data_IF_054886851803
#
_entry.id   IF_054886851803
#
_cell.length_a   1.000
_cell.length_b   1.000
_cell.length_c   1.000
_cell.angle_alpha   90.00
_cell.angle_beta   90.00
_cell.angle_gamma   90.00
#
_symmetry.space_group_name_H-M   'P 1'
#
loop_
_entity.id
_entity.type
_entity.pdbx_description
1 polymer ?
#
# COMPACT_ATOMS: atom_id res chain seq x y z
N UNK A 1 -2.45 7.04 2.14
CA UNK A 1 -2.32 6.26 3.18
C UNK A 1 -0.73 6.80 3.48
N UNK A 2 -0.52 6.16 4.75
CA UNK A 2 0.64 6.36 5.59
C UNK A 2 1.68 5.33 5.36
N UNK A 3 2.50 5.81 4.64
CA UNK A 3 3.83 4.80 5.47
C UNK A 3 4.23 5.10 6.35
N UNK A 4 5.10 4.04 6.74
CA UNK A 4 6.43 4.25 7.93
C UNK A 4 7.09 5.57 8.78
N UNK A 5 7.26 6.11 7.11
CA UNK A 5 8.37 7.19 7.14
C UNK A 5 7.06 8.75 7.91
N UNK A 6 5.94 9.03 7.74
CA UNK A 6 5.08 9.81 8.00
C UNK A 6 5.37 9.63 9.74
N UNK A 7 5.49 8.61 10.45
CA UNK A 7 5.63 8.48 11.34
C UNK A 7 6.41 9.04 12.80
N UNK A 8 7.88 8.42 11.83
CA UNK A 8 8.86 8.92 12.23
C UNK A 8 9.32 10.23 11.59
N UNK A 9 8.74 11.15 11.03
CA UNK A 9 8.90 12.21 10.81
C UNK A 9 7.92 13.43 10.62
N UNK A 10 7.05 13.80 11.78
CA UNK A 10 6.09 14.52 11.89
C UNK A 10 5.03 14.01 11.19
N UNK A 11 4.09 13.33 11.49
CA UNK A 11 3.09 12.68 11.16
C UNK A 11 2.02 13.42 11.13
N UNK A 12 1.63 14.03 12.18
CA UNK A 12 0.66 15.43 12.57
C UNK A 12 0.90 16.05 10.82
N UNK A 13 2.10 16.62 10.86
CA UNK A 13 2.67 17.84 10.10
C UNK A 13 2.15 17.32 8.56
N UNK A 14 2.49 16.63 8.52
CA UNK A 14 2.45 15.98 7.09
C UNK A 14 0.88 15.23 6.70
N UNK A 15 0.52 14.98 7.24
CA UNK A 15 -1.54 14.81 7.66
C UNK A 15 -2.03 16.03 6.95
N UNK A 16 -1.33 16.91 7.59
CA UNK A 16 -2.08 18.31 7.97
C UNK A 16 -2.01 18.53 6.33
N UNK A 17 -0.20 18.81 5.46
CA UNK A 17 -0.08 19.04 4.38
C UNK A 17 -0.73 18.45 3.53
N UNK A 18 -0.83 17.34 3.88
CA UNK A 18 -1.24 16.65 2.58
C UNK A 18 -3.18 17.03 2.45
N UNK A 19 -3.51 16.96 3.36
CA UNK A 19 -5.25 17.53 3.45
C UNK A 19 -5.38 18.89 2.80
N UNK A 20 -4.46 19.75 3.13
CA UNK A 20 -4.22 21.05 2.63
C UNK A 20 -3.67 21.11 1.22
N UNK A 21 -3.02 20.33 0.57
CA UNK A 21 -2.96 20.02 -0.57
C UNK A 21 -4.43 19.21 -1.76
N UNK A 22 -5.38 19.53 -1.08
CA UNK A 22 -6.68 18.42 -1.46
C UNK A 22 -6.24 16.70 -1.21
N UNK A 23 -5.00 16.78 -0.87
CA UNK A 23 -5.17 15.32 -0.89
C UNK A 23 -5.92 14.32 -0.29
N UNK A 24 -6.75 13.41 -0.48
CA UNK A 24 -7.76 12.79 0.80
C UNK A 24 -6.71 11.45 1.23
N UNK A 25 -6.72 11.61 1.99
CA UNK A 25 -5.93 10.90 3.53
C UNK A 25 -6.83 9.41 3.72
N UNK A 26 -6.38 8.18 3.29
CA UNK A 26 -7.10 6.81 3.65
C UNK A 26 -6.38 6.50 4.83
N UNK A 27 -6.61 6.33 5.96
CA UNK A 27 -6.16 5.97 7.33
C UNK A 27 -7.78 4.64 7.74
N UNK A 28 -7.11 3.78 7.51
CA UNK A 28 -8.59 2.57 7.72
C UNK A 28 -9.27 3.24 7.44
N UNK A 29 -9.70 3.28 6.10
CA UNK A 29 -10.67 3.96 5.83
C UNK A 29 -10.68 4.00 3.87
N UNK A 30 -11.70 4.37 3.44
CA UNK A 30 -12.32 4.22 2.07
C UNK A 30 -12.60 5.15 1.52
N UNK A 31 -12.18 5.15 -0.20
CA UNK A 31 -13.01 5.81 -0.99
C UNK A 31 -14.13 5.08 -2.54
N UNK A 32 -14.96 5.69 -2.56
CA UNK A 32 -15.43 5.04 -4.21
C UNK A 32 -15.50 5.80 -5.23
N UNK A 33 -14.95 5.36 -6.41
CA UNK A 33 -14.86 6.01 -7.43
C UNK A 33 -16.19 5.30 -8.47
N UNK A 34 -16.73 6.21 -8.52
CA UNK A 34 -18.18 5.38 -9.75
C UNK A 34 -18.08 6.50 -11.14
N UNK A 35 -18.07 5.50 -12.03
CA UNK A 35 -18.39 5.74 -13.34
C UNK A 35 -19.43 4.86 -13.85
N UNK A 36 -20.50 5.51 -14.22
CA UNK A 36 -21.98 5.77 -14.64
C UNK A 36 -22.48 4.47 -13.56
N UNK A 37 -23.24 3.34 -13.78
CA UNK A 37 -23.31 2.10 -12.81
C UNK A 37 -22.13 1.93 -12.32
N UNK A 38 -20.92 1.84 -12.23
CA UNK A 38 -19.80 1.05 -12.36
C UNK A 38 -19.22 1.90 -11.11
N UNK A 39 -19.09 1.10 -10.32
CA UNK A 39 -18.32 1.57 -8.97
C UNK A 39 -16.70 0.71 -8.46
N UNK A 40 -15.71 1.18 -7.86
CA UNK A 40 -14.45 0.82 -7.76
C UNK A 40 -14.01 1.85 -5.97
N UNK A 41 -13.76 0.20 -5.13
CA UNK A 41 -13.87 0.97 -3.60
C UNK A 41 -12.05 0.79 -4.02
N UNK A 42 -11.43 1.57 -3.13
CA UNK A 42 -9.98 2.19 -3.29
C UNK A 42 -10.22 2.37 -1.52
N UNK A 43 -9.66 1.59 -0.68
CA UNK A 43 -9.40 1.27 0.76
C UNK A 43 -8.10 1.67 0.74
N UNK A 44 -7.80 1.92 1.93
CA UNK A 44 -6.34 2.64 2.86
C UNK A 44 -6.58 2.23 4.15
N UNK A 45 -5.13 1.30 4.00
CA UNK A 45 -4.92 1.39 6.41
C UNK A 45 -4.02 2.18 6.20
N UNK A 46 -3.68 2.16 8.02
CA UNK A 46 -2.12 2.84 8.37
C UNK A 46 -1.00 1.70 8.30
N UNK A 47 0.19 2.13 8.60
CA UNK A 47 1.41 1.60 9.00
C UNK A 47 1.41 0.27 10.18
N UNK A 48 1.96 -0.39 10.75
CA UNK A 48 2.21 -0.94 11.74
C UNK A 48 2.83 -0.20 12.92
N UNK A 49 3.86 0.54 12.54
CA UNK A 49 4.76 1.48 13.26
C UNK A 49 3.81 2.29 14.12
N UNK A 50 2.73 3.11 13.48
CA UNK A 50 1.65 3.82 14.40
C UNK A 50 1.45 3.70 15.79
N UNK A 51 1.33 2.01 15.98
CA UNK A 51 1.43 1.98 17.31
C UNK A 51 2.71 2.59 18.39
N UNK A 52 3.71 2.46 17.47
CA UNK A 52 4.94 2.88 18.63
C UNK A 52 3.95 4.59 19.18
N UNK A 53 3.77 5.37 18.02
CA UNK A 53 3.16 6.74 18.22
C UNK A 53 1.47 6.54 19.40
N UNK A 54 1.09 5.70 19.76
CA UNK A 54 0.13 5.51 20.14
C UNK A 54 -0.87 6.18 18.77
N UNK A 55 -1.03 5.22 17.90
CA UNK A 55 -1.76 6.12 16.90
C UNK A 55 -2.92 4.57 16.22
N UNK A 56 -3.61 4.85 15.60
CA UNK A 56 -4.38 3.62 14.98
C UNK A 56 -3.41 2.83 14.17
N UNK A 57 -3.59 1.76 14.31
CA UNK A 57 -3.23 0.32 13.81
C UNK A 57 -3.59 -0.09 12.41
N UNK A 58 -2.96 -0.36 11.83
CA UNK A 58 -3.58 -1.10 10.21
C UNK A 58 -5.10 -2.33 10.60
N UNK A 59 -6.00 -1.36 10.23
CA UNK A 59 -7.07 -2.10 10.17
C UNK A 59 -8.20 -1.79 9.06
N UNK A 60 -7.52 -3.71 8.24
CA UNK A 60 -8.66 -3.33 7.09
C UNK A 60 -10.01 -4.01 7.47
N UNK A 61 -10.51 -3.95 8.46
CA UNK A 61 -12.23 -4.21 8.66
C UNK A 61 -12.68 -2.94 8.80
N UNK A 62 -12.12 -1.79 9.05
CA UNK A 62 -12.24 -0.50 9.78
C UNK A 62 -12.52 -0.12 8.05
N UNK A 63 -11.47 -0.12 7.50
CA UNK A 63 -10.99 0.14 5.64
C UNK A 63 -11.82 -0.08 5.25
N UNK A 64 -12.37 -1.75 5.13
CA UNK A 64 -13.85 -2.02 4.59
C UNK A 64 -15.22 -1.75 5.29
N UNK A 65 -15.58 -1.23 5.88
CA UNK A 65 -16.77 -0.74 7.09
C UNK A 65 -17.46 0.29 6.21
N UNK A 66 -18.65 -0.35 5.80
CA UNK A 66 -19.69 0.41 4.99
C UNK A 66 -19.12 0.10 3.13
N UNK A 67 -18.09 -0.40 2.59
CA UNK A 67 -18.10 -0.12 1.56
C UNK A 67 -19.36 -1.11 0.47
N UNK A 68 -19.43 -0.38 -0.52
CA UNK A 68 -20.02 -1.44 -1.55
C UNK A 68 -19.42 -2.88 -1.80
N UNK A 69 -20.33 -3.85 -1.49
CA UNK A 69 -19.70 -5.52 -1.83
C UNK A 69 -19.73 -5.74 -2.52
N UNK A 70 -20.38 -5.20 -3.75
CA UNK A 70 -20.54 -5.26 -5.22
C UNK A 70 -19.39 -4.72 -6.09
N UNK A 71 -18.30 -3.97 -5.53
CA UNK A 71 -17.39 -2.70 -6.04
C UNK A 71 -16.17 -3.45 -5.74
N UNK A 72 -15.23 -3.95 -6.96
CA UNK A 72 -14.24 -4.27 -6.33
C UNK A 72 -13.33 -3.95 -5.30
N UNK A 73 -12.41 -4.17 -4.65
CA UNK A 73 -11.40 -3.68 -4.10
C UNK A 73 -10.08 -3.69 -4.01
N UNK A 74 -9.69 -1.81 -4.74
CA UNK A 74 -7.89 -2.01 -4.65
C UNK A 74 -7.57 -1.35 -3.16
N UNK A 75 -6.59 -2.20 -2.65
CA UNK A 75 -6.06 -1.75 -1.47
C UNK A 75 -4.34 -1.18 -1.18
N UNK A 76 -4.90 -0.12 -0.81
CA UNK A 76 -3.31 0.71 -0.32
C UNK A 76 -2.85 0.33 0.91
N UNK A 77 -1.97 -0.54 0.92
CA UNK A 77 -1.52 -1.22 2.16
C UNK A 77 -0.39 -0.75 2.30
N UNK A 78 1.19 0.06 2.57
CA UNK A 78 1.83 0.14 2.61
C UNK A 78 3.33 -1.38 2.79
N UNK A 79 3.05 -2.03 3.55
CA UNK A 79 3.65 -3.54 3.21
C UNK A 79 2.90 -4.47 2.77
N UNK A 80 3.62 -5.03 2.16
CA UNK A 80 3.58 -6.60 1.26
C UNK A 80 3.24 -7.61 2.31
N UNK A 81 3.47 -7.58 3.61
CA UNK A 81 3.51 -8.67 4.23
C UNK A 81 1.92 -9.50 4.69
N UNK A 82 1.01 -8.49 4.33
CA UNK A 82 -0.70 -9.17 4.96
C UNK A 82 -1.50 -9.35 3.64
N UNK A 83 -0.85 -9.62 2.74
CA UNK A 83 -1.90 -9.77 1.72
C UNK A 83 -2.66 -11.13 1.38
N UNK A 84 -1.90 -12.46 2.18
CA UNK A 84 -3.25 -13.08 2.56
C UNK A 84 -4.34 -13.22 3.37
N UNK A 85 -4.18 -11.94 4.13
CA UNK A 85 -5.43 -11.76 4.66
C UNK A 85 -6.47 -10.31 3.64
N UNK A 86 -5.39 -9.80 3.31
CA UNK A 86 -6.51 -9.22 2.23
C UNK A 86 -7.05 -9.68 1.39
N UNK A 87 -6.21 -11.04 0.99
CA UNK A 87 -7.18 -11.51 -0.66
C UNK A 87 -8.09 -12.37 0.43
N UNK A 88 -7.98 -12.94 1.38
CA UNK A 88 -9.04 -12.89 1.97
C UNK A 88 -10.36 -12.75 2.75
N UNK A 89 -10.29 -11.51 2.87
CA UNK A 89 -11.63 -10.47 2.54
C UNK A 89 -11.81 -10.03 1.54
N UNK A 90 -11.35 -10.59 0.24
CA UNK A 90 -11.86 -10.62 -0.86
C UNK A 90 -11.01 -9.31 -2.07
N UNK A 91 -10.24 -8.24 -1.73
CA UNK A 91 -9.49 -7.93 -2.20
C UNK A 91 -8.73 -7.91 -3.17
N UNK A 92 -9.57 -7.50 -4.71
CA UNK A 92 -8.21 -7.61 -5.76
C UNK A 92 -7.62 -7.25 -6.18
N UNK A 93 -7.07 -6.32 -6.03
CA UNK A 93 -5.77 -5.72 -6.59
C UNK A 93 -5.27 -5.10 -5.21
N UNK A 94 -3.66 -5.31 -3.98
CA UNK A 94 -3.23 -4.88 -3.12
C UNK A 94 -1.98 -4.11 -3.74
N UNK A 95 -1.92 -2.56 -3.48
CA UNK A 95 -0.81 -2.10 -4.03
C UNK A 95 0.16 -1.42 -2.77
N UNK A 96 1.68 -1.94 -3.00
CA UNK A 96 1.98 -1.79 -1.70
C UNK A 96 3.84 -1.19 -1.95
N UNK A 97 4.59 -0.52 -1.07
CA UNK A 97 5.90 -0.52 -0.86
C UNK A 97 6.47 -0.99 0.30
N UNK A 98 7.41 -0.13 0.66
CA UNK A 98 8.24 -0.23 1.78
C UNK A 98 9.43 -1.03 1.65
N UNK A 99 9.22 -2.05 0.62
CA UNK A 99 10.76 -2.84 0.61
C UNK A 99 11.99 -2.46 -0.83
N UNK A 100 11.57 -1.18 -1.13
CA UNK A 100 12.63 -0.75 -2.12
C UNK A 100 12.69 -1.41 -2.84
N UNK A 101 12.40 -2.76 -3.30
CA UNK A 101 12.90 -3.98 -4.14
C UNK A 101 14.41 -4.30 -3.68
N UNK A 102 14.56 -3.69 -1.97
CA UNK A 102 15.97 -4.37 -1.75
C UNK A 102 16.99 -2.99 -1.89
N UNK A 103 16.99 -2.34 -2.33
CA UNK A 103 18.15 -1.38 -2.56
C UNK A 103 19.15 -1.50 -3.32
N UNK A 104 19.45 -2.62 -3.27
CA UNK A 104 21.17 -3.63 -3.60
C UNK A 104 21.06 -5.10 -3.78
N UNK A 105 20.64 -5.30 -5.24
CA UNK A 105 20.52 -6.40 -5.86
C UNK A 105 21.30 -7.34 -4.98
N UNK A 106 20.76 -8.32 -4.85
CA UNK A 106 20.74 -9.55 -3.69
C UNK A 106 20.36 -9.34 -2.14
N UNK A 107 20.54 -7.91 -1.90
CA UNK A 107 20.06 -7.71 -0.78
C UNK A 107 18.10 -7.92 -0.44
N UNK A 108 17.90 -8.15 -1.47
CA UNK A 108 16.41 -8.36 -1.52
C UNK A 108 15.96 -9.88 -0.63
N UNK A 109 16.77 -10.87 -0.92
CA UNK A 109 16.68 -12.08 -0.19
C UNK A 109 16.93 -12.25 1.50
N UNK A 110 17.34 -10.92 1.54
CA UNK A 110 18.29 -10.74 3.22
C UNK A 110 16.31 -9.87 4.14
N UNK A 111 15.54 -8.59 2.85
CA UNK A 111 14.41 -8.67 3.45
C UNK A 111 13.57 -9.30 3.25
N UNK A 112 13.09 -10.24 2.17
CA UNK A 112 12.31 -11.10 1.83
C UNK A 112 11.40 -11.83 2.61
N UNK A 113 12.00 -12.59 3.67
CA UNK A 113 11.24 -13.37 4.78
C UNK A 113 10.77 -12.14 5.47
N UNK A 114 11.13 -10.92 6.02
CA UNK A 114 10.50 -9.80 7.06
C UNK A 114 9.23 -9.46 6.32
N UNK A 115 9.01 -9.02 5.08
CA UNK A 115 7.96 -9.19 4.40
C UNK A 115 7.19 -10.51 3.63
N UNK A 116 6.94 -11.23 4.00
CA UNK A 116 5.97 -12.12 4.11
C UNK A 116 6.30 -12.71 2.34
N UNK A 117 7.53 -12.55 2.29
CA UNK A 117 8.24 -13.36 0.81
C UNK A 117 7.98 -12.76 -0.15
N UNK A 118 7.61 -11.35 -0.29
CA UNK A 118 7.63 -10.43 -1.36
C UNK A 118 8.76 -8.90 -1.39
N UNK A 119 8.75 -8.61 -2.29
CA UNK A 119 10.05 -7.85 -2.60
C UNK A 119 9.63 -6.83 -3.62
N UNK A 120 9.35 -6.91 -4.59
CA UNK A 120 9.47 -6.24 -6.26
C UNK A 120 8.28 -6.76 -7.04
N UNK A 121 7.78 -5.88 -7.46
CA UNK A 121 6.60 -6.39 -8.77
C UNK A 121 5.42 -7.15 -8.21
N UNK A 122 5.05 -7.86 -9.28
CA UNK A 122 3.93 -8.44 -9.64
C UNK A 122 3.68 -9.55 -8.73
N UNK A 123 2.55 -10.09 -7.53
CA UNK A 123 2.44 -11.38 -7.21
C UNK A 123 0.95 -11.24 -7.05
N UNK A 124 0.59 -12.93 -6.90
CA UNK A 124 -0.58 -13.46 -6.90
C UNK A 124 -0.54 -14.38 -5.84
N UNK A 125 -2.02 -13.68 -5.04
CA UNK A 125 -1.73 -14.28 -3.72
C UNK A 125 -3.71 -14.61 -3.70
N UNK A 126 -3.81 -15.68 -3.79
CA UNK A 126 -5.00 -16.54 -3.37
C UNK A 126 -6.40 -15.87 -4.49
N UNK A 127 -5.61 -15.03 -5.81
CA UNK A 127 -7.11 -14.65 -6.77
C UNK A 127 -6.60 -13.04 -6.79
N UNK A 128 -6.21 -12.76 -5.65
CA UNK A 128 -5.99 -11.32 -5.32
C UNK A 128 -4.44 -11.12 -6.38
N UNK A 129 -4.16 -10.18 -7.12
CA UNK A 129 -3.10 -9.38 -7.46
C UNK A 129 -2.45 -8.21 -6.76
N UNK A 130 -0.89 -8.89 -6.16
CA UNK A 130 -0.47 -8.31 -5.14
C UNK A 130 1.00 -6.81 -6.15
N UNK A 131 0.76 -6.16 -6.12
CA UNK A 131 2.13 -5.60 -6.43
C UNK A 131 3.05 -4.62 -5.74
N UNK A 132 4.23 -4.76 -5.91
CA UNK A 132 5.09 -3.95 -4.60
C UNK A 132 6.10 -3.38 -5.38
N UNK A 133 5.84 -2.01 -5.22
CA UNK A 133 6.53 -0.93 -6.19
C UNK A 133 8.20 -1.00 -5.50
N UNK A 134 9.07 -0.31 -6.00
CA UNK A 134 10.39 -0.22 -5.77
C UNK A 134 10.43 1.10 -5.13
N UNK A 135 9.66 1.88 -5.47
CA UNK A 135 9.49 3.29 -5.01
C UNK A 135 10.65 3.88 -6.31
N UNK A 136 10.29 5.74 -5.91
CA UNK A 136 10.33 6.75 -7.26
C UNK A 136 11.70 6.93 -6.71
N UNK A 137 12.23 6.73 -5.51
CA UNK A 137 13.65 7.26 -5.18
C UNK A 137 14.24 6.52 -4.16
N UNK A 138 15.24 7.43 -3.13
CA UNK A 138 16.35 6.91 -2.08
C UNK A 138 15.71 6.81 -0.92
N UNK A 139 15.65 6.03 0.15
CA UNK A 139 15.31 6.12 1.32
C UNK A 139 16.55 6.37 1.95
N UNK A 140 16.14 7.66 3.13
CA UNK A 140 17.33 8.58 3.34
C UNK A 140 18.36 8.08 4.66
N UNK A 141 17.92 6.42 5.06
CA UNK A 141 18.64 5.61 6.18
C UNK A 141 19.26 4.71 5.27
N UNK A 142 19.29 4.95 3.61
CA UNK A 142 20.25 4.19 3.13
C UNK A 142 20.45 4.76 1.64
N UNK A 143 21.38 5.77 1.58
CA UNK A 143 21.13 6.44 0.06
C UNK A 143 21.81 6.00 -1.14
N UNK A 144 21.61 4.64 -0.91
CA UNK A 144 22.38 4.26 -2.29
C UNK A 144 21.28 3.21 -2.80
N UNK A 145 21.55 3.18 -4.24
CA UNK A 145 20.22 2.41 -5.15
C UNK A 145 21.04 2.06 -5.91
N UNK A 146 21.47 0.24 -6.33
CA UNK A 146 22.32 -0.55 -7.09
C UNK A 146 21.74 -1.36 -7.60
N UNK A 147 21.34 -1.58 -9.38
CA UNK A 147 21.01 -2.42 -9.87
C UNK A 147 19.42 -3.02 -9.41
N UNK A 148 18.73 -2.02 -8.66
CA UNK A 148 17.16 -2.33 -8.55
C UNK A 148 16.82 -0.75 -9.00
N UNK A 149 16.41 -0.56 -10.08
CA UNK A 149 15.50 0.40 -10.73
C UNK A 149 14.15 1.09 -9.76
N UNK A 150 14.51 2.56 -9.80
CA UNK A 150 13.02 3.59 -9.43
C UNK A 150 12.02 3.18 -9.98
N UNK A 151 11.14 3.57 -9.83
CA UNK A 151 9.60 2.83 -10.42
C UNK A 151 8.39 3.62 -10.01
N UNK A 152 7.62 4.60 -11.20
CA UNK A 152 6.36 5.07 -10.72
C UNK A 152 5.87 4.23 -12.03
N UNK A 153 4.71 3.56 -10.98
CA UNK A 153 3.74 2.42 -11.84
C UNK A 153 2.69 3.37 -12.22
N UNK A 154 2.11 2.71 -13.71
CA UNK A 154 0.81 3.38 -14.11
C UNK A 154 -0.37 2.10 -14.45
N UNK A 155 -1.41 2.02 -13.83
CA UNK A 155 -2.18 0.99 -13.66
C UNK A 155 -3.60 1.45 -14.30
N UNK A 156 -3.63 0.47 -15.17
CA UNK A 156 -4.87 0.95 -16.51
C UNK A 156 -5.50 -0.18 -15.89
N UNK A 157 -6.85 -0.21 -15.37
CA UNK A 157 -7.83 -0.87 -15.32
C UNK A 157 -9.15 -1.16 -16.45
N UNK A 158 -9.34 -2.62 -16.67
CA UNK A 158 -10.47 -2.91 -17.09
C UNK A 158 -11.32 -3.37 -16.79
N UNK A 159 -12.28 -3.45 -17.15
CA UNK A 159 -13.39 -4.57 -16.70
C UNK A 159 -13.41 -5.81 -17.42
N UNK A 160 -13.20 -6.91 -17.03
CA UNK A 160 -13.24 -8.19 -17.07
C UNK A 160 -13.71 -8.57 -17.80
N UNK A 161 -13.90 -9.49 -18.81
CA UNK A 161 -14.49 -9.70 -20.09
C UNK A 161 -15.80 -10.29 -19.95
#
# INVERSE_FOLDING_TARGET
ITGNHEYYAQYSDWMQAFRALHMQVLENSHTQVRRGDAALTIAGVTDPVAARYGLPLPDLQAALAGADPAAPVILLDHRPRNAAEAAARGVKLQLSGHTHGGQIIGMDQLVKRANGGFVSGRYEVDGMTLYVSNGAGLWAGFPARIGVPSEITLFTLRRAP
#
